data_IF_779105604576
#
_entry.id   IF_779105604576
#
_cell.length_a   1.000
_cell.length_b   1.000
_cell.length_c   1.000
_cell.angle_alpha   90.00
_cell.angle_beta   90.00
_cell.angle_gamma   90.00
#
_symmetry.space_group_name_H-M   'P 1'
#
loop_
_entity.id
_entity.type
_entity.pdbx_description
1 polymer ?
2 non-polymer ?
3 non-polymer ?
4 water ?
#
# COMPACT_ATOMS: atom_id res chain seq x y z
N UNK A 24 25.48 -13.01 5.92
CA UNK A 24 26.52 -12.42 6.74
C UNK A 24 25.97 -11.38 7.70
N UNK A 25 24.88 -11.73 8.35
CA UNK A 25 24.14 -10.84 9.24
C UNK A 25 24.40 -11.27 10.68
N UNK A 26 24.13 -10.36 11.61
CA UNK A 26 24.21 -10.76 13.01
C UNK A 26 23.10 -11.75 13.31
N UNK A 27 23.25 -12.46 14.43
CA UNK A 27 22.20 -13.40 14.81
C UNK A 27 20.88 -12.68 15.04
N UNK A 28 20.94 -11.50 15.68
CA UNK A 28 19.73 -10.71 15.90
C UNK A 28 19.14 -10.23 14.57
N UNK A 29 19.99 -9.96 13.57
CA UNK A 29 19.48 -9.43 12.31
C UNK A 29 18.70 -10.47 11.52
N UNK A 30 19.15 -11.73 11.53
CA UNK A 30 18.44 -12.78 10.81
C UNK A 30 17.23 -13.31 11.58
N UNK A 31 17.27 -13.25 12.91
CA UNK A 31 16.04 -13.46 13.66
C UNK A 31 15.03 -12.37 13.36
N UNK A 32 15.52 -11.17 13.04
CA UNK A 32 14.63 -10.06 12.68
C UNK A 32 13.96 -10.31 11.34
N UNK A 33 14.74 -10.70 10.33
CA UNK A 33 14.19 -11.00 9.02
C UNK A 33 13.27 -12.20 9.10
N UNK A 34 13.65 -13.20 9.89
CA UNK A 34 12.84 -14.40 10.03
C UNK A 34 11.46 -14.07 10.58
N UNK A 35 11.39 -13.21 11.59
CA UNK A 35 10.10 -12.88 12.18
C UNK A 35 9.26 -12.01 11.25
N UNK A 36 9.90 -11.09 10.53
CA UNK A 36 9.18 -10.26 9.58
C UNK A 36 8.68 -11.09 8.41
N UNK A 37 9.53 -11.96 7.87
CA UNK A 37 9.12 -12.86 6.80
C UNK A 37 8.03 -13.81 7.26
N UNK A 38 7.96 -14.08 8.57
CA UNK A 38 6.92 -14.95 9.12
C UNK A 38 5.57 -14.24 9.21
N UNK A 39 5.58 -12.98 9.65
CA UNK A 39 4.34 -12.23 9.76
C UNK A 39 3.76 -11.90 8.39
N UNK A 40 4.61 -11.76 7.38
CA UNK A 40 4.12 -11.56 6.02
C UNK A 40 3.47 -12.83 5.48
N UNK A 41 4.09 -13.98 5.74
CA UNK A 41 3.55 -15.25 5.26
C UNK A 41 2.17 -15.53 5.86
N UNK A 42 1.97 -15.17 7.13
CA UNK A 42 0.72 -15.49 7.81
C UNK A 42 -0.42 -14.53 7.51
N UNK A 43 -0.12 -13.29 7.11
CA UNK A 43 -1.15 -12.26 7.03
C UNK A 43 -1.37 -11.69 5.63
N UNK A 44 -0.63 -12.12 4.62
CA UNK A 44 -0.76 -11.56 3.28
C UNK A 44 -1.26 -12.65 2.33
N UNK A 45 -2.56 -12.58 2.02
CA UNK A 45 -3.27 -13.51 1.15
C UNK A 45 -2.90 -13.17 -0.29
N UNK A 46 -1.78 -13.75 -0.76
CA UNK A 46 -1.24 -13.38 -2.06
C UNK A 46 -2.15 -13.78 -3.21
N UNK A 47 -3.02 -14.77 -3.01
CA UNK A 47 -3.99 -15.15 -4.04
C UNK A 47 -5.34 -14.49 -3.83
N UNK A 48 -5.49 -13.68 -2.78
CA UNK A 48 -6.74 -12.96 -2.50
C UNK A 48 -7.93 -13.91 -2.39
N UNK A 49 -7.71 -15.10 -1.83
CA UNK A 49 -8.74 -16.12 -1.79
C UNK A 49 -9.90 -15.73 -0.87
N UNK A 50 -9.63 -14.93 0.16
CA UNK A 50 -10.64 -14.59 1.15
C UNK A 50 -11.23 -13.20 0.95
N UNK A 51 -10.97 -12.57 -0.19
CA UNK A 51 -11.61 -11.32 -0.56
C UNK A 51 -12.90 -11.65 -1.30
N UNK A 52 -14.03 -11.49 -0.63
CA UNK A 52 -15.33 -11.80 -1.21
C UNK A 52 -16.37 -10.87 -0.62
N UNK A 53 -17.61 -11.00 -1.10
CA UNK A 53 -18.73 -10.15 -0.72
C UNK A 53 -18.48 -8.67 -1.01
N UNK A 54 -17.62 -8.39 -1.99
CA UNK A 54 -17.31 -7.02 -2.34
C UNK A 54 -18.36 -6.46 -3.30
N UNK A 55 -18.46 -5.14 -3.34
CA UNK A 55 -19.39 -4.47 -4.23
C UNK A 55 -18.77 -4.29 -5.62
N UNK A 56 -19.64 -4.14 -6.60
CA UNK A 56 -19.23 -3.96 -7.99
C UNK A 56 -20.10 -2.85 -8.59
N UNK A 57 -19.62 -2.21 -9.66
CA UNK A 57 -20.47 -1.20 -10.32
C UNK A 57 -21.76 -1.81 -10.84
N UNK A 58 -22.84 -1.06 -10.73
CA UNK A 58 -24.14 -1.56 -11.12
C UNK A 58 -24.22 -1.93 -12.58
N UNK A 59 -25.24 -2.70 -12.92
CA UNK A 59 -25.45 -3.16 -14.28
C UNK A 59 -26.62 -2.42 -14.93
N UNK A 78 -18.67 24.19 -4.88
CA UNK A 78 -19.02 24.09 -6.30
C UNK A 78 -17.75 24.00 -7.14
N UNK A 79 -16.65 24.51 -6.61
CA UNK A 79 -15.33 24.33 -7.21
C UNK A 79 -14.61 23.12 -6.64
N UNK A 80 -15.20 22.44 -5.65
CA UNK A 80 -14.62 21.21 -5.14
C UNK A 80 -14.64 20.11 -6.20
N UNK A 81 -15.74 20.03 -6.96
CA UNK A 81 -15.93 18.93 -7.90
C UNK A 81 -14.85 18.92 -8.97
N UNK A 82 -14.49 20.11 -9.50
CA UNK A 82 -13.42 20.18 -10.47
C UNK A 82 -12.14 19.55 -9.94
N UNK A 83 -11.85 19.77 -8.65
CA UNK A 83 -10.73 19.09 -8.00
C UNK A 83 -11.01 17.60 -7.84
N UNK A 84 -12.23 17.26 -7.39
CA UNK A 84 -12.59 15.86 -7.20
C UNK A 84 -12.57 15.12 -8.54
N UNK A 85 -13.01 15.78 -9.61
CA UNK A 85 -12.90 15.18 -10.94
C UNK A 85 -11.43 14.97 -11.32
N UNK A 86 -10.57 15.93 -11.01
CA UNK A 86 -9.14 15.74 -11.24
C UNK A 86 -8.57 14.65 -10.34
N UNK A 87 -9.03 14.59 -9.09
CA UNK A 87 -8.56 13.55 -8.17
C UNK A 87 -8.91 12.17 -8.68
N UNK A 88 -10.12 12.00 -9.21
CA UNK A 88 -10.62 10.67 -9.56
C UNK A 88 -10.03 10.17 -10.87
N UNK A 89 -9.98 11.03 -11.89
CA UNK A 89 -9.59 10.62 -13.24
C UNK A 89 -8.12 10.23 -13.34
N UNK A 90 -7.35 10.29 -12.26
CA UNK A 90 -5.92 10.04 -12.36
C UNK A 90 -5.55 8.57 -12.25
N UNK A 91 -6.50 7.69 -11.90
CA UNK A 91 -6.22 6.25 -11.81
C UNK A 91 -7.51 5.50 -12.15
N UNK A 92 -7.83 5.46 -13.43
CA UNK A 92 -8.95 4.69 -13.95
C UNK A 92 -8.46 3.32 -14.41
N UNK A 93 -9.26 2.30 -14.14
CA UNK A 93 -8.78 0.93 -14.32
C UNK A 93 -9.94 0.06 -14.75
N UNK A 94 -9.69 -0.88 -15.65
CA UNK A 94 -10.68 -1.89 -16.00
C UNK A 94 -10.53 -3.09 -15.07
N UNK A 95 -11.59 -3.89 -15.01
CA UNK A 95 -11.71 -4.91 -13.97
C UNK A 95 -12.16 -6.23 -14.60
N UNK A 96 -11.45 -7.30 -14.25
CA UNK A 96 -11.75 -8.65 -14.76
C UNK A 96 -11.91 -9.60 -13.59
N UNK A 97 -12.94 -10.46 -13.66
CA UNK A 97 -13.18 -11.49 -12.66
C UNK A 97 -13.21 -12.83 -13.36
N UNK A 98 -12.28 -13.71 -13.01
CA UNK A 98 -12.28 -15.07 -13.54
C UNK A 98 -12.98 -15.97 -12.52
N UNK A 99 -14.17 -16.43 -12.88
CA UNK A 99 -14.90 -17.35 -12.01
C UNK A 99 -14.23 -18.70 -11.93
N UNK A 100 -14.53 -19.42 -10.85
CA UNK A 100 -13.97 -20.76 -10.66
C UNK A 100 -14.41 -21.71 -11.76
N UNK A 101 -15.58 -21.45 -12.37
CA UNK A 101 -16.09 -22.31 -13.42
C UNK A 101 -15.41 -22.06 -14.77
N UNK A 102 -14.63 -20.98 -14.90
CA UNK A 102 -13.99 -20.63 -16.15
C UNK A 102 -14.59 -19.43 -16.83
N UNK A 103 -15.70 -18.90 -16.33
CA UNK A 103 -16.31 -17.71 -16.92
C UNK A 103 -15.46 -16.48 -16.62
N UNK A 104 -15.68 -15.43 -17.41
CA UNK A 104 -14.94 -14.18 -17.26
C UNK A 104 -15.92 -13.01 -17.35
N UNK A 105 -16.02 -12.24 -16.26
CA UNK A 105 -16.67 -10.95 -16.27
C UNK A 105 -15.62 -9.87 -16.51
N UNK A 106 -16.00 -8.82 -17.22
CA UNK A 106 -15.03 -7.79 -17.57
C UNK A 106 -15.73 -6.44 -17.66
N UNK A 107 -15.22 -5.45 -16.94
CA UNK A 107 -15.87 -4.15 -16.78
C UNK A 107 -15.00 -3.06 -17.35
N UNK A 108 -15.60 -2.19 -18.16
CA UNK A 108 -14.94 -1.00 -18.68
C UNK A 108 -15.60 0.23 -18.07
N UNK A 109 -14.86 1.10 -17.39
CA UNK A 109 -15.46 2.24 -16.71
C UNK A 109 -15.98 3.27 -17.71
N UNK A 110 -16.91 4.12 -17.29
CA UNK A 110 -17.40 5.17 -18.19
C UNK A 110 -16.40 6.30 -18.33
N UNK A 111 -16.61 7.09 -19.37
CA UNK A 111 -15.85 8.32 -19.52
C UNK A 111 -16.47 9.42 -18.65
N UNK A 112 -15.66 10.43 -18.34
CA UNK A 112 -16.16 11.55 -17.54
C UNK A 112 -17.11 12.39 -18.39
N UNK A 113 -18.38 12.44 -17.97
CA UNK A 113 -19.40 13.24 -18.63
C UNK A 113 -19.99 14.27 -17.68
N UNK A 114 -19.21 14.71 -16.70
CA UNK A 114 -19.64 15.75 -15.78
C UNK A 114 -20.72 15.32 -14.81
N UNK A 115 -20.83 14.04 -14.49
CA UNK A 115 -21.85 13.57 -13.58
C UNK A 115 -21.32 12.65 -12.48
N UNK A 116 -22.24 12.03 -11.75
CA UNK A 116 -21.88 11.15 -10.64
C UNK A 116 -21.37 9.79 -11.09
N UNK A 117 -21.27 9.54 -12.40
CA UNK A 117 -20.82 8.25 -12.89
C UNK A 117 -19.33 8.00 -12.65
N UNK A 118 -18.57 9.03 -12.28
CA UNK A 118 -17.16 8.83 -11.95
C UNK A 118 -16.96 8.18 -10.59
N UNK A 119 -18.03 8.07 -9.79
CA UNK A 119 -17.98 7.40 -8.50
C UNK A 119 -18.32 5.92 -8.58
N UNK A 120 -18.32 5.33 -9.78
CA UNK A 120 -18.84 3.98 -9.93
C UNK A 120 -17.97 2.93 -9.26
N UNK A 121 -16.66 3.14 -9.21
CA UNK A 121 -15.73 2.14 -8.68
C UNK A 121 -15.35 2.38 -7.23
N UNK A 122 -15.83 3.46 -6.61
CA UNK A 122 -15.42 3.76 -5.24
C UNK A 122 -15.86 2.69 -4.23
N UNK A 123 -17.11 2.20 -4.24
CA UNK A 123 -17.46 1.14 -3.28
C UNK A 123 -16.57 -0.10 -3.39
N UNK A 124 -16.26 -0.53 -4.61
CA UNK A 124 -15.46 -1.72 -4.78
C UNK A 124 -14.05 -1.51 -4.25
N UNK A 125 -13.45 -0.35 -4.59
CA UNK A 125 -12.05 -0.09 -4.25
C UNK A 125 -11.94 0.22 -2.76
N UNK A 126 -13.03 0.71 -2.14
CA UNK A 126 -13.09 0.84 -0.69
C UNK A 126 -13.19 -0.52 -0.02
N UNK A 127 -13.91 -1.46 -0.64
CA UNK A 127 -13.95 -2.82 -0.13
C UNK A 127 -12.58 -3.50 -0.25
N UNK A 128 -11.89 -3.26 -1.36
CA UNK A 128 -10.55 -3.83 -1.55
C UNK A 128 -9.57 -3.22 -0.57
N UNK A 129 -9.64 -1.90 -0.36
CA UNK A 129 -8.75 -1.24 0.60
C UNK A 129 -8.97 -1.78 2.00
N UNK A 130 -10.24 -1.94 2.40
CA UNK A 130 -10.54 -2.48 3.72
C UNK A 130 -9.94 -3.87 3.90
N UNK A 131 -10.05 -4.72 2.87
CA UNK A 131 -9.46 -6.05 2.94
C UNK A 131 -7.95 -5.97 3.13
N UNK A 132 -7.28 -5.12 2.36
CA UNK A 132 -5.84 -4.96 2.51
C UNK A 132 -5.48 -4.43 3.89
N UNK A 133 -6.26 -3.47 4.39
CA UNK A 133 -5.98 -2.89 5.69
C UNK A 133 -6.02 -3.93 6.79
N UNK A 134 -6.95 -4.89 6.70
CA UNK A 134 -7.03 -5.94 7.72
C UNK A 134 -5.80 -6.83 7.70
N UNK A 135 -5.29 -7.15 6.50
CA UNK A 135 -4.02 -7.86 6.42
C UNK A 135 -2.87 -7.06 7.00
N UNK A 136 -2.90 -5.74 6.83
CA UNK A 136 -1.85 -4.89 7.39
C UNK A 136 -1.91 -4.91 8.91
N UNK A 137 -3.11 -4.78 9.47
CA UNK A 137 -3.26 -4.74 10.92
C UNK A 137 -2.84 -6.07 11.53
N UNK A 138 -3.24 -7.18 10.90
CA UNK A 138 -2.79 -8.49 11.36
C UNK A 138 -1.27 -8.61 11.26
N UNK A 139 -0.68 -8.04 10.21
CA UNK A 139 0.77 -8.07 10.05
C UNK A 139 1.47 -7.40 11.22
N UNK A 140 1.02 -6.20 11.58
CA UNK A 140 1.65 -5.47 12.68
C UNK A 140 1.45 -6.18 14.01
N UNK A 141 0.23 -6.68 14.26
CA UNK A 141 -0.07 -7.30 15.54
C UNK A 141 0.79 -8.53 15.80
N UNK A 142 1.23 -9.21 14.74
CA UNK A 142 2.02 -10.43 14.90
C UNK A 142 3.47 -10.12 15.25
N UNK A 143 3.96 -8.95 14.88
CA UNK A 143 5.36 -8.59 15.11
C UNK A 143 5.57 -8.24 16.57
N UNK A 144 6.60 -8.83 17.19
CA UNK A 144 6.85 -8.64 18.61
C UNK A 144 7.19 -7.19 18.95
N UNK A 145 8.02 -6.55 18.10
CA UNK A 145 8.42 -5.17 18.37
C UNK A 145 7.23 -4.23 18.36
N UNK A 146 6.22 -4.51 17.53
CA UNK A 146 5.02 -3.68 17.49
C UNK A 146 4.15 -3.96 18.70
N UNK A 147 3.78 -5.24 18.88
CA UNK A 147 3.10 -5.76 20.05
C UNK A 147 3.58 -5.13 21.35
N UNK A 148 4.90 -4.96 21.48
CA UNK A 148 5.51 -4.49 22.72
C UNK A 148 5.33 -2.99 22.95
N UNK A 149 4.88 -2.24 21.96
CA UNK A 149 4.62 -0.83 22.17
C UNK A 149 3.31 -0.64 22.93
N UNK A 150 3.16 0.48 23.64
CA UNK A 150 1.85 0.80 24.22
C UNK A 150 0.80 0.88 23.12
N UNK A 151 -0.44 0.58 23.51
CA UNK A 151 -1.51 0.43 22.52
C UNK A 151 -1.72 1.74 21.75
N UNK A 152 -1.75 2.87 22.45
CA UNK A 152 -2.00 4.14 21.80
C UNK A 152 -0.93 4.47 20.76
N UNK A 153 0.29 3.99 20.95
CA UNK A 153 1.31 4.15 19.92
C UNK A 153 1.09 3.19 18.76
N UNK A 154 0.49 2.03 19.02
CA UNK A 154 0.19 1.09 17.96
C UNK A 154 -0.83 1.67 16.99
N UNK A 155 -1.94 2.22 17.50
CA UNK A 155 -2.94 2.84 16.64
C UNK A 155 -2.34 4.02 15.89
N UNK A 156 -1.53 4.83 16.56
CA UNK A 156 -0.92 5.98 15.90
C UNK A 156 -0.03 5.53 14.75
N UNK A 157 0.78 4.49 14.97
CA UNK A 157 1.64 3.98 13.90
C UNK A 157 0.81 3.37 12.77
N UNK A 158 -0.29 2.70 13.10
CA UNK A 158 -1.11 2.09 12.07
C UNK A 158 -1.83 3.14 11.24
N UNK A 159 -2.37 4.18 11.89
CA UNK A 159 -3.01 5.27 11.16
C UNK A 159 -2.04 5.91 10.17
N UNK A 160 -0.75 5.99 10.51
CA UNK A 160 0.19 6.70 9.68
C UNK A 160 0.75 5.89 8.53
N UNK A 161 0.79 4.56 8.67
CA UNK A 161 1.51 3.71 7.72
C UNK A 161 0.63 2.74 6.95
N UNK A 162 -0.67 2.67 7.25
CA UNK A 162 -1.53 1.66 6.61
C UNK A 162 -1.54 1.81 5.11
N UNK A 163 -1.71 3.04 4.61
CA UNK A 163 -1.64 3.29 3.17
C UNK A 163 -0.32 2.80 2.58
N UNK A 164 0.79 3.16 3.22
CA UNK A 164 2.10 2.87 2.66
C UNK A 164 2.35 1.37 2.60
N UNK A 165 2.00 0.65 3.67
CA UNK A 165 2.15 -0.80 3.66
C UNK A 165 1.21 -1.45 2.65
N UNK A 166 0.05 -0.83 2.41
CA UNK A 166 -0.87 -1.31 1.39
C UNK A 166 -0.27 -1.16 -0.01
N UNK A 167 0.25 0.03 -0.31
CA UNK A 167 0.91 0.25 -1.60
C UNK A 167 2.08 -0.71 -1.79
N UNK A 168 2.84 -0.97 -0.72
CA UNK A 168 3.98 -1.86 -0.82
C UNK A 168 3.55 -3.28 -1.15
N UNK A 169 2.44 -3.73 -0.57
CA UNK A 169 1.96 -5.08 -0.85
C UNK A 169 1.42 -5.20 -2.27
N UNK A 170 0.73 -4.16 -2.76
CA UNK A 170 0.24 -4.21 -4.14
C UNK A 170 1.37 -4.20 -5.16
N UNK A 171 2.53 -3.64 -4.81
CA UNK A 171 3.63 -3.63 -5.78
C UNK A 171 4.10 -5.04 -6.11
N UNK A 172 4.01 -5.96 -5.14
CA UNK A 172 4.46 -7.33 -5.36
C UNK A 172 3.56 -8.10 -6.31
N UNK A 173 2.31 -7.67 -6.50
CA UNK A 173 1.41 -8.29 -7.46
C UNK A 173 1.21 -7.42 -8.69
N UNK A 174 1.98 -6.35 -8.83
CA UNK A 174 1.88 -5.48 -9.99
C UNK A 174 2.70 -6.04 -11.15
N UNK A 175 2.12 -6.03 -12.34
CA UNK A 175 2.78 -6.49 -13.56
C UNK A 175 3.14 -5.24 -14.37
N UNK A 176 4.42 -4.87 -14.35
CA UNK A 176 4.86 -3.66 -15.04
C UNK A 176 4.85 -3.82 -16.55
N UNK A 177 4.87 -5.05 -17.06
CA UNK A 177 4.87 -5.26 -18.50
C UNK A 177 3.48 -5.04 -19.10
N UNK A 178 2.42 -5.26 -18.32
CA UNK A 178 1.06 -5.06 -18.80
C UNK A 178 0.31 -3.98 -18.03
N UNK A 179 0.94 -3.32 -17.07
CA UNK A 179 0.28 -2.31 -16.26
C UNK A 179 -0.94 -2.84 -15.54
N UNK A 180 -0.79 -4.01 -14.90
CA UNK A 180 -1.91 -4.73 -14.32
C UNK A 180 -1.56 -5.21 -12.93
N UNK A 181 -2.43 -4.91 -11.97
CA UNK A 181 -2.34 -5.51 -10.63
C UNK A 181 -3.13 -6.81 -10.65
N UNK A 182 -2.44 -7.92 -10.48
CA UNK A 182 -3.01 -9.25 -10.63
C UNK A 182 -3.30 -9.80 -9.24
N UNK A 183 -4.57 -9.71 -8.83
CA UNK A 183 -4.99 -10.05 -7.48
C UNK A 183 -5.80 -11.34 -7.51
N UNK A 184 -5.13 -12.44 -7.83
CA UNK A 184 -5.80 -13.73 -7.91
C UNK A 184 -6.81 -13.79 -9.04
N UNK A 185 -8.06 -14.09 -8.70
CA UNK A 185 -9.12 -14.09 -9.71
C UNK A 185 -9.48 -12.70 -10.19
N UNK A 186 -9.07 -11.66 -9.46
CA UNK A 186 -9.27 -10.28 -9.89
C UNK A 186 -8.03 -9.82 -10.66
N UNK A 187 -8.24 -8.89 -11.59
CA UNK A 187 -7.12 -8.18 -12.19
C UNK A 187 -7.57 -6.77 -12.52
N UNK A 188 -6.63 -5.83 -12.39
CA UNK A 188 -6.91 -4.41 -12.54
C UNK A 188 -5.91 -3.83 -13.52
N UNK A 189 -6.36 -3.54 -14.74
CA UNK A 189 -5.48 -3.10 -15.83
C UNK A 189 -5.68 -1.63 -16.11
N UNK A 190 -4.56 -0.89 -16.14
CA UNK A 190 -4.61 0.54 -16.39
C UNK A 190 -5.09 0.82 -17.81
N UNK A 191 -5.95 1.84 -17.94
CA UNK A 191 -6.50 2.18 -19.25
C UNK A 191 -5.46 2.89 -20.10
N UNK A 192 -5.48 2.59 -21.39
CA UNK A 192 -4.55 3.20 -22.34
C UNK A 192 -4.76 4.71 -22.45
N UNK A 197 1.13 6.54 -22.57
CA UNK A 197 1.84 5.74 -21.58
C UNK A 197 2.77 6.61 -20.74
N UNK A 198 3.67 7.32 -21.41
CA UNK A 198 4.56 8.25 -20.70
C UNK A 198 3.79 9.33 -19.96
N UNK A 199 2.53 9.59 -20.36
CA UNK A 199 1.66 10.50 -19.65
C UNK A 199 0.92 9.83 -18.50
N UNK A 200 1.03 8.51 -18.35
CA UNK A 200 0.49 7.84 -17.18
C UNK A 200 1.43 7.94 -15.99
N UNK A 201 2.74 7.92 -16.23
CA UNK A 201 3.72 8.10 -15.18
C UNK A 201 3.74 9.52 -14.62
N UNK A 202 2.94 10.44 -15.18
CA UNK A 202 2.76 11.73 -14.54
C UNK A 202 2.09 11.59 -13.19
N UNK A 203 1.28 10.55 -13.01
CA UNK A 203 0.66 10.28 -11.73
C UNK A 203 1.71 9.73 -10.77
N UNK A 204 1.96 10.38 -9.65
CA UNK A 204 3.08 9.97 -8.78
C UNK A 204 2.97 8.54 -8.27
N UNK A 205 1.77 8.10 -7.88
CA UNK A 205 1.61 6.74 -7.36
C UNK A 205 1.90 5.71 -8.43
N UNK A 206 1.34 5.88 -9.62
CA UNK A 206 1.65 5.02 -10.75
C UNK A 206 3.14 5.08 -11.09
N UNK A 207 3.74 6.27 -11.01
CA UNK A 207 5.18 6.38 -11.22
C UNK A 207 5.94 5.59 -10.15
N UNK A 208 5.45 5.65 -8.90
CA UNK A 208 6.08 4.91 -7.81
C UNK A 208 6.07 3.41 -8.05
N UNK A 209 4.95 2.88 -8.55
CA UNK A 209 4.84 1.43 -8.74
C UNK A 209 5.80 0.94 -9.81
N UNK A 210 5.96 1.71 -10.90
CA UNK A 210 6.86 1.31 -11.96
C UNK A 210 8.32 1.37 -11.51
N UNK A 211 8.70 2.43 -10.77
CA UNK A 211 10.07 2.54 -10.29
C UNK A 211 10.41 1.47 -9.27
N UNK A 212 9.49 1.18 -8.34
CA UNK A 212 9.75 0.15 -7.34
C UNK A 212 9.86 -1.23 -7.97
N UNK A 213 9.01 -1.51 -8.97
CA UNK A 213 9.07 -2.80 -9.64
C UNK A 213 10.39 -2.99 -10.37
N UNK A 214 10.93 -1.90 -10.94
CA UNK A 214 12.19 -1.98 -11.66
C UNK A 214 13.35 -2.35 -10.75
N UNK A 215 13.23 -2.13 -9.44
CA UNK A 215 14.32 -2.42 -8.52
C UNK A 215 14.50 -3.92 -8.28
N UNK A 216 13.54 -4.76 -8.68
CA UNK A 216 13.73 -6.20 -8.73
C UNK A 216 13.98 -6.78 -7.33
N UNK A 217 13.19 -6.34 -6.35
CA UNK A 217 13.46 -6.62 -4.95
C UNK A 217 13.06 -8.04 -4.56
N UNK A 218 13.74 -8.56 -3.54
CA UNK A 218 13.40 -9.83 -2.94
C UNK A 218 12.23 -9.68 -1.96
N UNK A 219 11.66 -10.82 -1.57
CA UNK A 219 10.62 -10.81 -0.54
C UNK A 219 11.14 -10.21 0.77
N UNK A 220 12.39 -10.52 1.12
CA UNK A 220 12.97 -10.03 2.36
C UNK A 220 13.10 -8.51 2.35
N UNK A 221 13.38 -7.94 1.17
CA UNK A 221 13.56 -6.49 1.09
C UNK A 221 12.22 -5.75 1.11
N UNK A 222 11.17 -6.35 0.54
CA UNK A 222 9.84 -5.73 0.62
C UNK A 222 9.35 -5.66 2.07
N UNK A 223 9.59 -6.71 2.85
CA UNK A 223 9.06 -6.75 4.21
C UNK A 223 9.86 -5.84 5.13
N UNK A 224 11.16 -5.68 4.87
CA UNK A 224 11.94 -4.71 5.66
C UNK A 224 11.47 -3.30 5.36
N UNK A 225 11.09 -3.03 4.11
CA UNK A 225 10.50 -1.74 3.76
C UNK A 225 9.22 -1.50 4.55
N UNK A 226 8.39 -2.52 4.70
CA UNK A 226 7.15 -2.37 5.46
C UNK A 226 7.45 -2.04 6.93
N UNK A 227 8.47 -2.68 7.50
CA UNK A 227 8.81 -2.42 8.90
C UNK A 227 9.30 -0.99 9.09
N UNK A 228 10.13 -0.49 8.16
CA UNK A 228 10.66 0.86 8.29
C UNK A 228 9.54 1.88 8.20
N UNK A 229 8.58 1.66 7.29
CA UNK A 229 7.45 2.59 7.17
C UNK A 229 6.52 2.49 8.37
N UNK A 230 6.33 1.27 8.91
CA UNK A 230 5.45 1.11 10.06
C UNK A 230 6.05 1.75 11.30
N UNK A 231 7.33 1.53 11.55
CA UNK A 231 8.01 2.09 12.73
C UNK A 231 8.61 3.46 12.41
N UNK A 232 7.76 4.37 11.97
CA UNK A 232 8.18 5.73 11.70
C UNK A 232 7.99 6.57 12.96
N UNK A 233 9.07 7.10 13.57
CA UNK A 233 8.93 7.77 14.87
C UNK A 233 8.14 9.08 14.81
N UNK A 234 7.87 9.62 13.63
CA UNK A 234 7.29 10.95 13.49
C UNK A 234 5.86 10.92 12.96
N UNK A 235 5.11 9.87 13.26
CA UNK A 235 3.70 9.90 12.93
C UNK A 235 2.94 10.70 13.99
N UNK A 236 1.87 11.40 13.59
CA UNK A 236 1.09 12.17 14.57
C UNK A 236 0.55 11.28 15.68
N UNK A 237 0.88 11.64 16.92
CA UNK A 237 0.35 10.97 18.09
C UNK A 237 1.28 9.96 18.75
N UNK A 238 2.46 9.73 18.18
CA UNK A 238 3.38 8.74 18.73
C UNK A 238 4.06 9.33 19.96
N UNK A 239 4.13 8.55 21.03
CA UNK A 239 4.73 8.99 22.29
C UNK A 239 6.10 8.39 22.54
N UNK A 240 6.26 7.08 22.32
CA UNK A 240 7.54 6.42 22.55
C UNK A 240 8.49 6.64 21.37
N UNK A 241 8.61 7.89 20.93
CA UNK A 241 9.33 8.19 19.69
C UNK A 241 10.79 7.77 19.76
N UNK A 242 11.38 7.73 20.96
CA UNK A 242 12.75 7.27 21.09
C UNK A 242 12.86 5.77 20.86
N UNK A 243 11.97 4.98 21.48
CA UNK A 243 11.86 3.56 21.15
C UNK A 243 11.64 3.37 19.65
N UNK A 244 10.64 4.06 19.10
CA UNK A 244 10.23 3.78 17.73
C UNK A 244 11.36 4.12 16.76
N UNK A 245 12.10 5.18 17.06
CA UNK A 245 13.23 5.57 16.21
C UNK A 245 14.36 4.54 16.28
N UNK A 246 14.67 4.04 17.48
CA UNK A 246 15.70 3.01 17.60
C UNK A 246 15.29 1.75 16.87
N UNK A 247 14.00 1.39 16.93
CA UNK A 247 13.50 0.24 16.18
C UNK A 247 13.64 0.47 14.68
N UNK A 248 13.24 1.66 14.21
CA UNK A 248 13.37 1.97 12.78
C UNK A 248 14.82 1.89 12.32
N UNK A 249 15.73 2.51 13.09
CA UNK A 249 17.13 2.49 12.71
C UNK A 249 17.67 1.07 12.60
N UNK A 250 17.16 0.15 13.40
CA UNK A 250 17.62 -1.24 13.35
C UNK A 250 17.08 -1.98 12.13
N UNK A 251 15.86 -1.68 11.70
CA UNK A 251 15.33 -2.31 10.48
C UNK A 251 16.08 -1.80 9.24
N UNK A 252 16.46 -0.53 9.24
CA UNK A 252 17.21 0.01 8.10
C UNK A 252 18.62 -0.56 8.05
N UNK A 253 19.27 -0.71 9.21
CA UNK A 253 20.61 -1.26 9.24
C UNK A 253 20.62 -2.71 8.77
N UNK A 254 19.59 -3.48 9.15
CA UNK A 254 19.47 -4.85 8.69
C UNK A 254 19.29 -4.91 7.18
N UNK A 255 18.50 -3.97 6.63
CA UNK A 255 18.29 -3.93 5.18
C UNK A 255 19.60 -3.60 4.46
N UNK A 256 20.33 -2.61 4.96
CA UNK A 256 21.63 -2.26 4.37
C UNK A 256 22.57 -3.44 4.39
N UNK A 257 22.58 -4.20 5.49
CA UNK A 257 23.47 -5.36 5.59
C UNK A 257 23.02 -6.49 4.69
N UNK A 258 21.70 -6.67 4.54
CA UNK A 258 21.18 -7.73 3.69
C UNK A 258 21.61 -7.52 2.24
N UNK A 259 21.45 -6.29 1.73
CA UNK A 259 21.82 -5.98 0.35
C UNK A 259 23.30 -6.26 0.12
N UNK A 260 24.14 -5.84 1.06
CA UNK A 260 25.58 -5.95 0.90
C UNK A 260 26.06 -7.38 1.10
N UNK A 261 25.27 -8.22 1.77
CA UNK A 261 25.60 -9.64 1.89
C UNK A 261 25.15 -10.44 0.69
N UNK A 262 24.04 -10.05 0.05
CA UNK A 262 23.40 -10.87 -0.95
C UNK A 262 23.30 -10.23 -2.33
N UNK A 263 23.87 -9.05 -2.54
CA UNK A 263 23.79 -8.34 -3.82
C UNK A 263 25.10 -7.65 -4.12
N UNK A 264 26.08 -8.37 -4.67
CA UNK A 264 27.37 -7.75 -5.00
C UNK A 264 27.47 -7.16 -6.40
N UNK A 265 26.46 -7.34 -7.25
CA UNK A 265 26.58 -6.91 -8.64
C UNK A 265 26.59 -5.38 -8.72
N UNK A 266 27.36 -4.80 -9.65
CA UNK A 266 27.34 -3.35 -9.84
C UNK A 266 25.97 -2.77 -10.14
N UNK A 267 25.03 -3.60 -10.62
CA UNK A 267 23.68 -3.10 -10.88
C UNK A 267 22.99 -2.69 -9.60
N UNK A 268 23.37 -3.27 -8.47
CA UNK A 268 22.75 -2.98 -7.19
C UNK A 268 23.61 -2.08 -6.32
N UNK A 269 24.57 -1.39 -6.91
CA UNK A 269 25.25 -0.31 -6.20
C UNK A 269 24.23 0.77 -5.86
N UNK A 270 24.32 1.28 -4.63
CA UNK A 270 23.43 2.31 -4.09
C UNK A 270 21.98 1.83 -3.98
N UNK A 271 21.74 0.51 -4.05
CA UNK A 271 20.36 0.02 -3.97
C UNK A 271 19.70 0.41 -2.65
N UNK A 272 20.44 0.31 -1.54
CA UNK A 272 19.88 0.68 -0.24
C UNK A 272 19.43 2.14 -0.23
N UNK A 273 20.23 3.03 -0.82
CA UNK A 273 19.86 4.44 -0.85
C UNK A 273 18.67 4.69 -1.76
N UNK A 274 18.56 3.94 -2.86
CA UNK A 274 17.39 4.08 -3.72
C UNK A 274 16.12 3.66 -2.99
N UNK A 275 16.18 2.55 -2.26
CA UNK A 275 15.02 2.09 -1.49
C UNK A 275 14.61 3.13 -0.46
N UNK A 276 15.59 3.64 0.30
CA UNK A 276 15.31 4.64 1.31
C UNK A 276 14.71 5.90 0.70
N UNK A 277 15.06 6.20 -0.55
CA UNK A 277 14.48 7.36 -1.25
C UNK A 277 13.08 7.04 -1.76
N UNK A 278 12.89 5.85 -2.33
CA UNK A 278 11.55 5.30 -2.54
C UNK A 278 10.66 5.53 -1.33
N UNK A 279 11.13 5.15 -0.14
CA UNK A 279 10.27 5.22 1.04
C UNK A 279 9.88 6.67 1.36
N UNK A 280 10.83 7.59 1.19
CA UNK A 280 10.52 9.01 1.38
C UNK A 280 9.52 9.49 0.34
N UNK A 281 9.68 9.02 -0.91
CA UNK A 281 8.71 9.34 -1.97
C UNK A 281 7.33 8.78 -1.68
N UNK A 282 7.25 7.46 -1.41
CA UNK A 282 5.99 6.82 -1.02
C UNK A 282 5.33 7.57 0.13
N UNK A 283 6.13 8.16 1.01
CA UNK A 283 5.60 8.77 2.21
C UNK A 283 4.93 10.09 1.90
N UNK A 284 5.50 10.78 0.91
CA UNK A 284 4.89 12.00 0.39
C UNK A 284 3.63 11.70 -0.39
N UNK A 285 3.66 10.60 -1.18
CA UNK A 285 2.48 10.18 -1.90
C UNK A 285 1.33 9.93 -0.94
N UNK A 286 1.65 9.35 0.22
CA UNK A 286 0.66 9.05 1.25
C UNK A 286 -0.02 10.31 1.77
N UNK A 287 0.77 11.30 2.18
CA UNK A 287 0.17 12.57 2.60
C UNK A 287 -0.75 13.14 1.53
N UNK A 288 -0.34 13.08 0.26
CA UNK A 288 -1.01 13.99 -0.66
C UNK A 288 -2.27 13.32 -1.16
N UNK A 289 -2.30 12.00 -1.00
CA UNK A 289 -3.42 11.14 -1.29
C UNK A 289 -4.42 11.12 -0.15
N UNK A 290 -3.96 11.29 1.10
CA UNK A 290 -4.91 11.35 2.20
C UNK A 290 -5.87 12.52 2.03
N UNK A 291 -5.43 13.59 1.37
CA UNK A 291 -6.30 14.73 1.13
C UNK A 291 -7.22 14.52 -0.07
N UNK A 292 -6.69 13.86 -1.12
CA UNK A 292 -7.50 13.41 -2.26
C UNK A 292 -8.75 12.68 -1.77
N UNK A 293 -8.54 11.71 -0.86
CA UNK A 293 -9.61 10.88 -0.33
C UNK A 293 -10.58 11.69 0.51
N UNK A 294 -10.08 12.58 1.37
CA UNK A 294 -10.97 13.35 2.22
C UNK A 294 -11.79 14.36 1.41
N UNK A 295 -11.26 14.83 0.28
CA UNK A 295 -12.03 15.71 -0.59
C UNK A 295 -13.21 14.97 -1.21
N UNK A 296 -12.97 13.78 -1.76
CA UNK A 296 -14.05 12.97 -2.30
C UNK A 296 -15.05 12.61 -1.21
N UNK A 297 -14.56 12.22 -0.04
CA UNK A 297 -15.43 11.86 1.07
C UNK A 297 -16.33 13.01 1.48
N UNK A 298 -15.87 14.25 1.28
CA UNK A 298 -16.65 15.41 1.71
C UNK A 298 -17.92 15.57 0.88
N UNK A 299 -17.84 15.31 -0.43
CA UNK A 299 -18.98 15.54 -1.31
C UNK A 299 -19.67 14.24 -1.73
N UNK A 300 -19.03 13.08 -1.56
CA UNK A 300 -19.63 11.81 -1.94
C UNK A 300 -19.11 10.74 -1.01
N UNK A 301 -19.80 10.46 0.10
CA UNK A 301 -19.29 9.53 1.10
C UNK A 301 -19.16 8.12 0.56
N UNK A 302 -18.12 7.42 1.00
CA UNK A 302 -17.81 6.09 0.48
C UNK A 302 -16.93 5.29 1.42
N UNK A 303 -16.29 5.96 2.38
CA UNK A 303 -15.33 5.29 3.25
C UNK A 303 -16.02 4.28 4.16
N UNK A 304 -15.46 3.07 4.25
CA UNK A 304 -15.97 2.06 5.16
C UNK A 304 -15.67 2.44 6.60
N UNK A 305 -16.35 1.82 7.56
CA UNK A 305 -16.04 2.10 8.98
C UNK A 305 -14.57 1.93 9.34
N UNK A 306 -13.89 0.92 8.79
CA UNK A 306 -12.47 0.75 9.08
C UNK A 306 -11.64 1.88 8.45
N UNK A 307 -12.02 2.32 7.25
CA UNK A 307 -11.32 3.44 6.62
C UNK A 307 -11.50 4.73 7.41
N UNK A 308 -12.70 4.95 7.97
CA UNK A 308 -12.92 6.12 8.81
C UNK A 308 -12.04 6.08 10.05
N UNK A 309 -11.97 4.91 10.69
CA UNK A 309 -11.12 4.75 11.88
C UNK A 309 -9.68 5.11 11.58
N UNK A 310 -9.15 4.63 10.46
CA UNK A 310 -7.74 4.86 10.13
C UNK A 310 -7.46 6.31 9.72
N UNK A 311 -8.48 7.04 9.27
CA UNK A 311 -8.28 8.38 8.71
C UNK A 311 -8.91 9.47 9.57
N UNK A 312 -9.38 9.14 10.78
CA UNK A 312 -9.78 10.15 11.72
C UNK A 312 -11.19 10.68 11.58
N UNK A 313 -12.05 10.01 10.83
CA UNK A 313 -13.45 10.40 10.73
C UNK A 313 -14.22 9.80 11.91
N UNK A 314 -14.93 10.64 12.66
CA UNK A 314 -15.49 10.25 13.94
C UNK A 314 -16.94 9.79 13.87
N UNK A 315 -17.68 10.16 12.83
CA UNK A 315 -19.07 9.76 12.69
C UNK A 315 -20.06 10.88 12.92
N UNK A 316 -19.62 12.06 13.33
CA UNK A 316 -20.51 13.21 13.46
C UNK A 316 -19.80 14.49 13.00
#
# INVERSE_FOLDING_TARGET
MKKGHHHHHHGSERTGTQPLGVQGLTEEQRMMIRELMDAQMKTFDTTFSHFKNFRLPGVLSSGCELPESLQAPSREEAAKWSQVRKDLCSLKVSLQLRGEDGSVWNYKPPADSGGKEIFSLLPHMADMSTYMFKGIISFAKVISYFRDLPIEDQISLLKGAAFELCQLRFNTVFNAETGTWECGRLSYCLEDTAGGFQQLLLEPMLKFHYMLKKLQLHEEEYVLMQAISLFSPDRPGVLQHRVVDQLQEQFAITLKSYIECNRPQPAHRFLFLKIMAMLTELRSINAQHTQRLLRIQDIHPFATPLMQELFGITGS
#
